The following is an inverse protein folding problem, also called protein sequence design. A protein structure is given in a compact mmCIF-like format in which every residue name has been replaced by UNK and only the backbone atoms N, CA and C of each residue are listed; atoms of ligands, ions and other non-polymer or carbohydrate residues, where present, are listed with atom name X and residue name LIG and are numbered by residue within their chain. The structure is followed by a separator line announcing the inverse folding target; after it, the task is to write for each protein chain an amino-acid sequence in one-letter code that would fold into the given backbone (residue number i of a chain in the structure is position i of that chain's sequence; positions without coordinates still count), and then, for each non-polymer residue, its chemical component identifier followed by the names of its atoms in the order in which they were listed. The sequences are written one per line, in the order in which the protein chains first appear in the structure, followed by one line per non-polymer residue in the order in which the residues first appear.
data_IF_842527431719
#
_entry.id   IF_842527431719
#
_cell.length_a   1.000
_cell.length_b   1.000
_cell.length_c   1.000
_cell.angle_alpha   90.00
_cell.angle_beta   90.00
_cell.angle_gamma   90.00
#
_symmetry.space_group_name_H-M   'P 1'
#
loop_
_entity.id
_entity.type
_entity.pdbx_description
1 polymer ?
#
# COMPACT_ATOMS: atom_id res chain seq x y z
N UNK A 1 3.54 -7.45 8.73
CA UNK A 1 2.60 -6.53 8.16
C UNK A 1 2.37 -6.65 6.56
N UNK A 2 0.88 -6.50 6.67
CA UNK A 2 0.66 -6.83 5.17
C UNK A 2 0.42 -5.72 4.28
N UNK A 3 1.26 -5.05 3.29
CA UNK A 3 0.64 -4.28 2.50
C UNK A 3 0.22 -4.79 0.80
N UNK A 4 -0.88 -4.03 0.51
CA UNK A 4 -1.51 -4.35 -0.52
C UNK A 4 -1.09 -3.33 -1.58
N UNK A 5 -0.36 -3.32 -2.65
CA UNK A 5 0.01 -2.74 -3.49
C UNK A 5 -0.28 -2.38 -4.99
N UNK A 6 -1.26 -1.93 -4.87
CA UNK A 6 -2.36 -1.94 -6.03
C UNK A 6 -2.32 -0.20 -6.67
N UNK A 7 -2.51 -0.41 -8.16
CA UNK A 7 -2.71 0.94 -8.83
C UNK A 7 -1.79 1.91 -8.87
N UNK A 8 -0.19 0.85 -9.41
CA UNK A 8 1.15 1.92 -9.72
C UNK A 8 1.49 1.02 -10.83
N UNK A 9 2.18 1.97 -11.45
CA UNK A 9 3.24 1.49 -12.26
C UNK A 9 3.79 -0.37 -12.81
N UNK A 10 3.79 -1.12 -13.38
CA UNK A 10 4.41 -2.55 -12.74
C UNK A 10 5.45 -2.47 -12.47
N UNK A 11 6.33 -1.49 -13.20
CA UNK A 11 7.78 -1.84 -12.21
C UNK A 11 8.00 -0.89 -10.63
N UNK A 12 6.84 -0.27 -10.48
CA UNK A 12 7.08 0.41 -9.61
C UNK A 12 6.44 -0.43 -8.50
N UNK A 13 5.10 -0.98 -8.90
CA UNK A 13 4.70 -2.28 -7.87
C UNK A 13 5.41 -3.48 -7.68
N UNK A 14 6.36 -3.95 -8.59
CA UNK A 14 7.82 -5.20 -8.31
C UNK A 14 8.54 -4.43 -7.33
N UNK A 15 8.75 -3.17 -7.26
CA UNK A 15 9.93 -2.75 -6.39
C UNK A 15 9.28 -2.30 -5.01
N UNK A 16 8.15 -1.76 -4.86
CA UNK A 16 7.51 -2.02 -3.78
C UNK A 16 7.46 -3.43 -3.12
N UNK A 17 6.64 -4.04 -3.47
CA UNK A 17 6.47 -5.66 -3.25
C UNK A 17 7.72 -6.06 -2.83
N UNK A 18 9.18 -5.95 -3.50
CA UNK A 18 10.12 -6.29 -3.44
C UNK A 18 10.63 -6.19 -1.95
N UNK A 19 10.82 -4.28 -1.69
CA UNK A 19 11.15 -3.76 -0.56
C UNK A 19 10.43 -4.10 0.29
N UNK A 20 8.87 -4.29 0.46
CA UNK A 20 8.28 -4.53 2.11
C UNK A 20 8.79 -6.29 2.92
N UNK A 21 8.71 -7.11 1.41
CA UNK A 21 9.47 -8.45 1.70
C UNK A 21 10.74 -9.02 2.19
N UNK A 22 11.68 -7.99 1.23
CA UNK A 22 13.27 -7.93 1.98
C UNK A 22 13.05 -7.42 3.60
N UNK A 23 12.48 -6.48 4.18
CA UNK A 23 12.25 -5.71 5.63
C UNK A 23 11.22 -6.30 6.27
N UNK A 24 11.10 -7.89 6.07
CA UNK A 24 10.07 -8.51 6.98
C UNK A 24 8.38 -8.17 7.13
N UNK A 25 8.10 -7.47 5.97
CA UNK A 25 6.56 -7.09 5.24
C UNK A 25 6.30 -8.80 4.56
N UNK A 26 5.01 -8.70 4.48
CA UNK A 26 4.02 -9.19 3.36
C UNK A 26 3.39 -8.28 2.17
N UNK A 27 4.00 -8.55 0.83
CA UNK A 27 3.52 -7.80 -0.12
C UNK A 27 2.25 -8.76 -0.68
N UNK A 28 1.03 -7.90 -1.01
CA UNK A 28 0.00 -8.32 -1.78
C UNK A 28 -0.03 -7.93 -3.25
N UNK A 29 -0.20 -7.57 -4.23
CA UNK A 29 -0.65 -7.27 -5.41
C UNK A 29 -2.12 -7.38 -6.19
N UNK A 30 -2.64 -8.68 -5.85
CA UNK A 30 -3.66 -9.34 -6.22
C UNK A 30 -5.41 -8.78 -5.45
N UNK A 31 -6.27 -8.18 -5.76
CA UNK A 31 -7.51 -7.79 -4.64
C UNK A 31 -7.99 -9.04 -3.92
N UNK A 32 -7.48 -10.37 -4.40
CA UNK A 32 -7.81 -11.40 -3.67
C UNK A 32 -6.82 -11.57 -2.34
N UNK A 33 -7.59 -12.25 -1.31
CA UNK A 33 -6.87 -12.00 0.06
C UNK A 33 -6.22 -10.83 0.57
N UNK A 34 -7.68 -9.69 0.25
CA UNK A 34 -7.23 -8.29 1.08
C UNK A 34 -7.66 -8.31 2.17
N UNK A 35 -8.23 -9.30 3.11
CA UNK A 35 -8.90 -9.56 4.56
C UNK A 35 -7.71 -9.09 5.67
N UNK A 36 -6.48 -9.50 5.24
CA UNK A 36 -5.18 -9.59 6.01
C UNK A 36 -4.72 -8.34 5.51
N UNK A 37 -5.34 -7.55 4.90
CA UNK A 37 -4.65 -6.10 4.48
C UNK A 37 -4.28 -5.30 5.75
N UNK A 38 -2.95 -4.70 6.26
CA UNK A 38 -3.24 -3.62 7.03
C UNK A 38 -2.71 -2.09 6.44
N UNK A 39 -2.38 -2.33 5.55
CA UNK A 39 -1.73 -1.38 4.88
C UNK A 39 -2.02 -1.16 3.38
N UNK A 40 -2.57 -0.42 2.38
CA UNK A 40 -2.60 0.18 1.36
C UNK A 40 -1.98 1.22 0.38
N UNK A 41 -1.31 0.69 -0.38
CA UNK A 41 -0.22 1.63 -0.96
C UNK A 41 -1.05 1.71 -2.43
N UNK A 42 -1.51 2.92 -2.91
CA UNK A 42 -1.93 2.85 -4.24
C UNK A 42 -1.61 4.49 -4.73
N UNK A 43 -1.43 4.64 -5.68
CA UNK A 43 -1.49 6.29 -6.33
C UNK A 43 -2.90 6.36 -6.66
N UNK A 44 -3.38 7.62 -6.30
CA UNK A 44 -4.43 8.15 -7.34
C UNK A 44 -4.67 8.28 -8.55
N UNK A 45 -3.00 8.94 -8.42
CA UNK A 45 -3.20 9.26 -10.27
C UNK A 45 -3.63 8.50 -11.03
N UNK A 46 -3.06 7.20 -11.09
CA UNK A 46 -3.68 5.83 -11.59
C UNK A 46 -5.00 5.45 -11.94
N UNK A 47 -6.20 6.02 -11.08
CA UNK A 47 -7.12 5.71 -10.81
C UNK A 47 -8.05 6.52 -11.93
N UNK A 48 -8.60 5.84 -13.06
CA UNK A 48 -9.61 6.49 -13.56
C UNK A 48 -10.78 7.41 -13.09
N UNK A 49 -10.75 7.44 -11.57
CA UNK A 49 -12.27 8.62 -11.33
C UNK A 49 -12.02 8.29 -9.86
N UNK A 50 -13.14 8.89 -9.33
CA UNK A 50 -14.01 9.18 -7.73
C UNK A 50 -14.27 7.56 -7.70
N UNK A 51 -14.97 7.30 -9.05
CA UNK A 51 -16.15 5.79 -8.65
C UNK A 51 -14.64 4.52 -8.21
N UNK A 52 -13.46 4.50 -9.05
CA UNK A 52 -12.52 3.55 -9.00
C UNK A 52 -11.99 3.60 -7.31
N UNK A 53 -11.32 4.98 -7.04
CA UNK A 53 -10.72 5.04 -5.58
C UNK A 53 -11.70 4.43 -4.62
N UNK A 54 -13.50 4.84 -4.59
CA UNK A 54 -14.63 4.52 -3.98
C UNK A 54 -14.41 3.03 -3.95
N UNK A 55 -14.32 2.64 -5.36
CA UNK A 55 -14.60 1.15 -4.72
C UNK A 55 -13.07 -0.19 -4.74
N UNK A 56 -11.76 0.48 -4.47
CA UNK A 56 -10.89 0.46 -4.16
C UNK A 56 -10.99 0.74 -2.76
N UNK A 57 -11.28 2.07 -2.07
CA UNK A 57 -11.64 2.08 -0.50
C UNK A 57 -12.46 1.52 0.12
N UNK A 58 -13.25 0.80 -0.86
CA UNK A 58 -14.64 0.09 -0.08
C UNK A 58 -13.94 -1.61 -0.20
N UNK A 59 -13.04 -1.89 -0.76
CA UNK A 59 -12.86 -2.94 -0.49
C UNK A 59 -11.80 -3.46 0.19
N UNK A 60 -11.08 -2.19 1.13
CA UNK A 60 -10.15 -2.52 2.08
C UNK A 60 -10.83 -3.01 3.27
N UNK A 61 -9.90 -3.96 4.08
CA UNK A 61 -10.93 -4.12 5.68
C UNK A 61 -10.67 -3.03 6.39
N UNK A 62 -11.48 -3.32 7.50
CA UNK A 62 -11.83 -2.24 8.49
C UNK A 62 -10.52 -1.80 9.34
N UNK A 63 -9.86 -1.05 9.35
CA UNK A 63 -8.75 -0.61 10.06
C UNK A 63 -7.78 -0.89 9.09
N UNK A 64 -7.51 -1.18 7.71
CA UNK A 64 -6.73 -0.75 7.18
C UNK A 64 -6.46 0.37 6.69
N UNK A 65 -4.61 1.00 6.57
CA UNK A 65 -4.24 2.45 6.99
C UNK A 65 -3.98 2.57 5.20
N UNK A 66 -4.40 3.66 4.52
CA UNK A 66 -3.64 3.86 3.25
C UNK A 66 -2.25 4.40 3.55
N UNK A 67 -1.18 4.38 2.70
CA UNK A 67 0.07 4.88 3.17
C UNK A 67 1.13 5.51 1.46
N UNK A 68 1.32 6.06 1.63
CA UNK A 68 2.05 6.75 0.60
C UNK A 68 3.43 6.24 -0.05
N UNK A 69 3.92 6.40 -1.68
CA UNK A 69 5.49 5.81 -1.36
C UNK A 69 6.57 5.82 -0.53
N UNK A 70 6.14 7.26 0.17
CA UNK A 70 7.77 7.88 0.32
C UNK A 70 7.07 7.58 1.69
N UNK A 71 6.23 7.25 2.55
CA UNK A 71 6.00 6.14 4.10
C UNK A 71 6.71 5.15 4.17
N UNK A 72 6.61 4.17 2.69
CA UNK A 72 7.67 2.84 2.72
C UNK A 72 9.11 2.92 2.77
N UNK A 73 9.34 4.23 1.53
CA UNK A 73 11.04 4.62 2.01
C UNK A 73 11.52 4.92 2.96
N UNK A 74 10.67 5.91 3.62
CA UNK A 74 11.30 6.05 5.16
C UNK A 74 11.22 5.01 5.83
N UNK A 75 10.19 4.12 6.06
CA UNK A 75 9.91 2.91 7.31
C UNK A 75 11.13 2.02 6.69
N UNK A 76 11.61 1.86 5.54
CA UNK A 76 12.59 1.12 5.03
C UNK A 76 14.31 1.77 5.24
N UNK A 77 14.15 2.91 5.23
CA UNK A 77 15.77 3.65 5.48
C UNK A 77 16.01 3.52 6.82
N UNK A 78 14.42 3.48 8.00
CA UNK A 78 14.86 3.52 9.39
C UNK A 78 14.67 2.61 9.88
N UNK A 79 14.47 1.22 8.98
CA UNK A 79 14.26 -0.34 9.40
C UNK A 79 13.35 -0.44 10.03
N UNK A 80 11.93 0.24 10.33
CA UNK A 80 11.02 -0.02 11.04
C UNK A 80 9.66 0.61 9.90
N UNK A 81 8.20 0.58 10.60
CA UNK A 81 7.51 0.86 10.00
C UNK A 81 7.40 2.51 10.94
N UNK A 82 6.73 3.47 10.50
CA UNK A 82 7.31 4.93 10.66
C UNK A 82 5.59 5.34 11.53
N UNK A 83 4.99 5.89 11.82
CA UNK A 83 3.88 6.41 12.55
C UNK A 83 3.35 7.27 11.18
N UNK A 84 2.06 6.70 10.39
CA UNK A 84 1.34 6.48 9.65
C UNK A 84 0.18 8.18 9.65
N UNK A 85 0.34 8.60 11.23
CA UNK A 85 -0.26 10.11 11.25
C UNK A 85 0.38 11.12 10.29
N UNK A 86 1.70 11.13 10.49
CA UNK A 86 2.37 11.95 9.55
C UNK A 86 2.47 11.71 7.95
N UNK A 87 1.36 11.22 7.56
CA UNK A 87 1.37 10.15 5.80
C UNK A 87 0.12 10.25 5.19
N UNK A 88 -0.98 10.61 6.22
CA UNK A 88 -2.21 10.61 6.10
C UNK A 88 -2.68 11.58 5.14
N UNK A 89 -2.86 10.84 3.51
CA UNK A 89 -3.37 11.64 2.50
C UNK A 89 -4.62 11.75 2.64
#
# INVERSE_FOLDING_TARGET
MVIWVHSLPVSERQHYTTLVEEHGGDAIEEKDGTDLVTHALFDEMMLDGIEELKNLKDALPEGCVIVSKEWVDQSVNIGKAIDTKSFLV
#
